data_IF_235375299602
#
_entry.id   IF_235375299602
#
_cell.length_a   1.000
_cell.length_b   1.000
_cell.length_c   1.000
_cell.angle_alpha   90.00
_cell.angle_beta   90.00
_cell.angle_gamma   90.00
#
_symmetry.space_group_name_H-M   'P 1'
#
loop_
_entity.id
_entity.type
_entity.pdbx_description
1 polymer ?
#
# COMPACT_ATOMS: atom_id res chain seq x y z
N UNK A 1 4.60 -1.29 16.01
CA UNK A 1 3.54 -1.22 14.94
C UNK A 1 3.56 0.17 14.48
N UNK A 2 2.83 1.12 15.40
CA UNK A 2 2.62 2.67 15.19
C UNK A 2 4.12 3.30 15.13
N UNK A 3 5.52 3.08 15.61
CA UNK A 3 6.55 3.54 15.84
C UNK A 3 7.28 3.61 14.87
N UNK A 4 7.27 1.74 14.12
CA UNK A 4 7.94 1.13 13.35
C UNK A 4 6.78 1.95 12.10
N UNK A 5 5.67 2.07 11.85
CA UNK A 5 5.00 2.69 10.59
C UNK A 5 5.69 4.43 10.47
N UNK A 6 5.62 4.79 11.64
CA UNK A 6 5.95 6.21 11.62
C UNK A 6 7.13 6.57 11.36
N UNK A 7 8.65 5.37 11.32
CA UNK A 7 9.61 5.67 11.21
C UNK A 7 9.94 5.55 9.23
N UNK A 8 9.17 4.27 9.16
CA UNK A 8 9.21 4.13 7.58
C UNK A 8 8.36 5.02 6.48
N UNK A 9 7.80 5.86 7.18
CA UNK A 9 6.79 7.04 6.86
C UNK A 9 7.90 8.65 6.58
N UNK A 10 8.28 8.73 7.96
CA UNK A 10 9.42 9.58 8.07
C UNK A 10 10.69 9.08 7.08
N UNK A 11 11.14 8.09 7.06
CA UNK A 11 11.91 8.20 6.32
C UNK A 11 11.35 8.08 5.04
N UNK A 12 10.28 7.82 4.46
CA UNK A 12 9.61 7.85 3.36
C UNK A 12 9.73 9.47 2.80
N UNK A 13 9.52 10.21 3.68
CA UNK A 13 9.11 11.57 3.37
C UNK A 13 10.64 12.60 3.58
N UNK A 14 11.69 12.11 3.93
CA UNK A 14 12.71 12.80 4.12
C UNK A 14 13.38 11.92 2.53
N UNK A 15 13.38 11.10 1.92
CA UNK A 15 13.74 10.45 0.60
C UNK A 15 13.25 11.49 -0.23
N UNK A 16 11.88 11.51 -0.14
CA UNK A 16 11.11 12.43 -1.18
C UNK A 16 11.44 13.63 -0.69
N UNK A 17 12.01 14.64 -0.11
CA UNK A 17 12.58 16.24 -0.19
C UNK A 17 13.85 15.57 -0.70
N UNK A 18 14.70 14.66 -0.09
CA UNK A 18 15.98 14.74 -1.02
C UNK A 18 15.87 14.53 -2.39
N UNK A 19 14.88 13.68 -3.04
CA UNK A 19 15.06 13.37 -4.37
C UNK A 19 14.30 14.72 -4.78
N UNK A 20 13.31 14.89 -4.57
CA UNK A 20 12.27 15.73 -4.78
C UNK A 20 13.07 16.94 -5.41
N UNK A 21 14.23 17.71 -4.51
CA UNK A 21 15.32 19.23 -4.54
C UNK A 21 16.25 18.97 -5.53
N UNK A 22 16.40 17.50 -6.15
CA UNK A 22 17.78 17.27 -6.68
C UNK A 22 17.48 16.55 -8.01
N UNK A 23 16.30 16.30 -8.10
CA UNK A 23 15.54 15.41 -10.09
C UNK A 23 14.70 16.10 -10.37
N UNK A 24 14.59 16.36 -11.64
CA UNK A 24 14.07 17.07 -12.50
C UNK A 24 12.38 16.21 -12.42
N UNK A 25 11.36 16.79 -12.82
CA UNK A 25 10.08 16.64 -12.47
C UNK A 25 9.28 15.72 -13.11
N UNK A 26 10.08 15.47 -14.38
CA UNK A 26 9.94 14.18 -15.41
C UNK A 26 10.66 12.94 -14.90
N UNK A 27 11.59 12.91 -14.41
CA UNK A 27 12.59 11.92 -14.17
C UNK A 27 11.76 11.20 -12.78
N UNK A 28 11.63 12.10 -11.54
CA UNK A 28 10.80 11.72 -10.81
C UNK A 28 9.38 11.23 -10.64
N UNK A 29 8.42 11.22 -12.04
CA UNK A 29 7.44 10.95 -13.00
C UNK A 29 7.60 9.74 -13.37
N UNK A 30 8.85 9.28 -13.83
CA UNK A 30 9.18 7.96 -14.76
C UNK A 30 9.67 7.04 -13.23
N UNK A 31 10.51 7.21 -12.03
CA UNK A 31 10.49 6.58 -11.20
C UNK A 31 9.15 6.33 -10.37
N UNK A 32 8.53 7.14 -10.00
CA UNK A 32 6.95 7.40 -8.75
C UNK A 32 6.57 6.58 -10.12
N UNK A 33 6.47 6.13 -11.07
CA UNK A 33 5.02 5.28 -12.13
C UNK A 33 5.76 4.05 -11.68
N UNK A 34 7.17 3.51 -12.05
CA UNK A 34 7.74 2.24 -11.94
C UNK A 34 7.92 1.93 -10.65
N UNK A 35 7.89 2.28 -9.00
CA UNK A 35 7.52 2.33 -8.01
C UNK A 35 6.26 1.60 -8.05
N UNK A 36 5.05 3.00 -8.52
CA UNK A 36 3.68 2.34 -8.32
C UNK A 36 3.49 0.68 -9.09
N UNK A 37 4.02 1.23 -10.36
CA UNK A 37 3.40 -0.68 -10.80
C UNK A 37 4.01 -1.90 -10.31
N UNK A 38 5.42 -1.90 -9.66
CA UNK A 38 5.95 -2.94 -9.42
C UNK A 38 5.35 -2.54 -7.63
N UNK A 39 5.13 -1.79 -7.00
CA UNK A 39 3.89 -2.07 -5.96
C UNK A 39 2.80 -2.47 -6.05
N UNK A 40 2.12 -2.45 -7.17
CA UNK A 40 1.05 -3.34 -7.27
C UNK A 40 1.47 -4.84 -7.61
N UNK A 41 2.97 -5.32 -8.01
CA UNK A 41 3.36 -6.93 -8.09
C UNK A 41 3.63 -7.18 -6.70
N UNK A 42 4.15 -6.13 -5.81
CA UNK A 42 4.46 -6.36 -4.27
C UNK A 42 3.03 -6.59 -3.66
N UNK A 43 2.04 -6.12 -3.92
CA UNK A 43 0.98 -6.44 -3.66
C UNK A 43 0.30 -7.76 -3.64
N UNK A 44 0.37 -8.40 -4.98
CA UNK A 44 0.02 -9.77 -5.32
C UNK A 44 1.09 -10.61 -4.72
N UNK A 45 2.32 -10.21 -4.83
CA UNK A 45 3.31 -11.42 -3.55
C UNK A 45 2.87 -11.03 -2.37
N UNK A 46 2.09 -9.92 -1.79
CA UNK A 46 2.33 -10.83 -0.37
C UNK A 46 0.19 -10.58 0.23
N UNK A 47 -0.18 -11.09 -0.92
CA UNK A 47 -1.61 -11.19 -0.95
C UNK A 47 -1.84 -12.38 -0.03
N UNK A 48 -2.91 -12.07 0.87
CA UNK A 48 -3.12 -12.58 2.31
C UNK A 48 -1.66 -13.37 3.28
N UNK A 49 -0.50 -12.45 3.15
CA UNK A 49 0.78 -12.74 3.72
C UNK A 49 0.78 -12.04 5.35
N UNK A 50 0.05 -10.77 5.30
CA UNK A 50 -0.21 -10.04 7.06
C UNK A 50 -0.59 -10.67 7.85
N UNK A 51 -2.07 -10.12 7.93
CA UNK A 51 -2.87 -10.50 8.41
C UNK A 51 -3.32 -12.60 9.03
N UNK A 52 -3.29 -12.90 7.50
CA UNK A 52 -3.70 -14.14 7.39
C UNK A 52 -2.43 -15.36 7.90
N UNK A 53 -1.03 -14.94 7.64
CA UNK A 53 -0.18 -15.90 7.54
C UNK A 53 0.14 -15.62 9.66
N UNK A 54 -0.18 -14.40 10.22
CA UNK A 54 -0.30 -14.74 11.53
C UNK A 54 -0.99 -15.23 12.65
N UNK A 55 -2.45 -15.56 11.54
CA UNK A 55 -3.80 -16.30 12.59
C UNK A 55 -2.84 -17.90 12.12
N UNK A 56 -3.12 -17.56 10.70
CA UNK A 56 -2.17 -19.44 10.78
C UNK A 56 -1.28 -20.03 11.73
N UNK A 57 -0.47 -19.49 11.98
CA UNK A 57 0.80 -19.48 12.62
C UNK A 57 0.03 -19.41 14.33
N UNK A 58 -0.69 -19.19 14.25
CA UNK A 58 -1.00 -18.65 15.87
C UNK A 58 -2.36 -20.09 16.18
N UNK A 59 -2.92 -20.22 14.72
CA UNK A 59 -3.85 -21.39 15.06
C UNK A 59 -3.08 -22.40 14.55
N UNK A 60 -1.68 -22.72 15.16
CA UNK A 60 -0.89 -23.90 15.01
C UNK A 60 -1.28 -24.74 13.46
N UNK A 61 -1.66 -23.83 12.10
CA UNK A 61 -2.15 -24.62 11.17
C UNK A 61 -0.88 -24.09 10.23
N UNK A 62 0.50 -24.85 10.23
CA UNK A 62 1.76 -24.69 10.17
C UNK A 62 1.83 -25.16 8.68
N UNK A 63 0.99 -26.46 8.24
CA UNK A 63 1.04 -26.53 6.49
C UNK A 63 0.80 -25.54 5.62
N UNK A 64 -0.58 -24.59 6.04
CA UNK A 64 -1.35 -24.04 5.11
C UNK A 64 0.12 -22.88 5.27
N UNK A 65 0.35 -22.14 6.51
CA UNK A 65 1.19 -21.44 6.26
C UNK A 65 2.61 -21.33 5.83
N UNK A 66 3.22 -22.81 5.53
CA UNK A 66 4.10 -22.86 4.70
C UNK A 66 3.83 -23.26 3.07
N UNK A 67 2.07 -23.67 2.80
CA UNK A 67 2.02 -23.66 1.55
C UNK A 67 2.04 -22.34 0.61
N UNK A 68 1.46 -21.36 1.58
CA UNK A 68 1.27 -19.90 1.53
C UNK A 68 2.51 -19.16 1.32
N UNK A 69 3.77 -19.69 1.69
CA UNK A 69 5.22 -19.18 1.72
C UNK A 69 5.85 -19.65 0.31
N UNK A 70 5.70 -21.02 0.22
CA UNK A 70 6.00 -21.24 -1.19
C UNK A 70 5.34 -20.70 -2.42
N UNK A 71 4.25 -20.34 -2.26
CA UNK A 71 3.16 -19.70 -3.34
C UNK A 71 3.66 -17.99 -3.49
N UNK A 72 3.73 -17.65 -2.07
CA UNK A 72 5.03 -16.00 -2.75
C UNK A 72 5.72 -15.70 -3.71
N UNK A 73 6.63 -16.50 -3.67
CA UNK A 73 7.83 -16.48 -4.47
C UNK A 73 7.75 -16.19 -5.86
N UNK A 74 6.76 -17.41 -6.17
CA UNK A 74 6.18 -18.07 -7.77
C UNK A 74 5.07 -16.92 -7.73
N UNK A 75 4.87 -16.09 -7.10
CA UNK A 75 3.32 -14.83 -7.14
C UNK A 75 4.77 -13.88 -7.95
N UNK A 76 5.59 -13.75 -7.19
CA UNK A 76 6.18 -12.70 -7.16
C UNK A 76 7.06 -12.70 -8.40
N UNK A 77 7.52 -13.78 -8.83
CA UNK A 77 8.08 -14.06 -10.08
C UNK A 77 6.99 -14.41 -11.52
N UNK A 78 5.99 -14.35 -11.12
CA UNK A 78 5.08 -14.39 -12.25
C UNK A 78 4.48 -12.58 -12.12
N UNK A 79 4.23 -11.99 -11.19
CA UNK A 79 3.90 -10.41 -11.25
C UNK A 79 5.30 -10.07 -12.02
N UNK A 80 6.57 -10.16 -11.33
CA UNK A 80 7.61 -9.00 -11.87
C UNK A 80 7.66 -9.43 -13.77
N UNK A 81 7.65 -11.00 -13.73
CA UNK A 81 7.59 -10.93 -15.31
C UNK A 81 6.53 -10.51 -16.24
N UNK A 82 5.32 -10.55 -15.30
CA UNK A 82 4.14 -9.78 -16.28
C UNK A 82 4.62 -8.56 -16.26
N UNK A 83 4.96 -8.02 -15.24
CA UNK A 83 5.26 -6.30 -15.33
C UNK A 83 6.14 -5.71 -16.66
N UNK A 84 7.81 -6.92 -16.95
CA UNK A 84 8.79 -6.64 -17.70
C UNK A 84 8.15 -6.86 -19.00
N UNK A 85 6.81 -7.75 -19.31
CA UNK A 85 6.32 -7.91 -20.53
C UNK A 85 5.39 -6.58 -20.66
N UNK A 86 4.47 -6.61 -19.90
CA UNK A 86 3.42 -5.43 -19.98
C UNK A 86 3.75 -3.57 -20.07
N UNK A 87 5.31 -3.83 -19.67
CA UNK A 87 5.33 -1.79 -19.98
C UNK A 87 6.76 -1.87 -19.89
N UNK A 88 7.28 -0.66 -20.33
CA UNK A 88 8.14 -0.28 -20.97
C UNK A 88 9.20 -0.17 -20.03
N UNK A 89 9.45 -0.83 -18.87
CA UNK A 89 9.91 -0.49 -17.37
C UNK A 89 11.39 -1.71 -17.84
N UNK A 90 12.93 -0.34 -17.94
CA UNK A 90 13.80 -1.10 -18.39
C UNK A 90 14.41 -1.75 -17.28
N UNK A 91 14.99 -3.08 -17.23
CA UNK A 91 15.90 -4.01 -16.25
C UNK A 91 16.55 -3.05 -15.64
N UNK A 92 16.34 -3.06 -14.40
CA UNK A 92 16.90 -2.08 -13.29
C UNK A 92 16.27 -2.79 -11.63
N UNK A 93 17.23 -2.47 -10.74
CA UNK A 93 16.88 -2.52 -9.66
C UNK A 93 15.48 -2.81 -8.87
N UNK A 94 15.26 -1.73 -9.46
CA UNK A 94 13.08 -1.64 -8.60
C UNK A 94 12.99 -3.26 -9.01
N UNK A 95 12.99 -3.94 -10.04
CA UNK A 95 12.33 -5.22 -10.46
C UNK A 95 12.84 -6.58 -8.93
N UNK A 96 13.64 -5.94 -8.43
CA UNK A 96 13.89 -7.06 -7.19
C UNK A 96 13.12 -6.92 -5.89
N UNK A 97 12.10 -5.75 -6.44
CA UNK A 97 11.03 -5.74 -4.45
C UNK A 97 10.11 -6.66 -4.48
N UNK A 98 9.45 -6.98 -5.20
CA UNK A 98 8.42 -8.14 -5.23
C UNK A 98 8.93 -9.41 -4.51
N UNK A 99 10.37 -9.86 -4.93
CA UNK A 99 10.82 -11.17 -5.04
C UNK A 99 11.50 -11.19 -3.62
N UNK A 100 11.65 -9.37 -2.81
CA UNK A 100 12.37 -9.44 -1.55
C UNK A 100 11.20 -9.35 -0.80
N UNK A 101 10.19 -8.63 -0.88
CA UNK A 101 8.47 -8.75 -0.31
C UNK A 101 8.49 -9.89 0.01
N UNK A 102 8.39 -11.00 -1.32
CA UNK A 102 7.87 -12.23 -1.39
C UNK A 102 8.38 -13.58 0.15
N UNK A 103 9.65 -12.96 0.32
CA UNK A 103 10.82 -13.18 1.36
C UNK A 103 11.04 -12.57 2.45
N UNK A 104 10.43 -12.19 2.75
CA UNK A 104 9.94 -10.62 3.59
C UNK A 104 9.72 -11.86 5.24
N UNK A 105 10.39 -12.19 6.13
CA UNK A 105 10.08 -13.24 7.39
C UNK A 105 8.97 -12.18 8.59
N UNK A 106 9.13 -10.64 8.45
CA UNK A 106 8.06 -10.05 9.29
C UNK A 106 7.09 -10.50 9.83
N UNK A 107 6.50 -11.09 9.11
CA UNK A 107 5.47 -11.84 9.74
C UNK A 107 5.44 -12.92 11.00
N UNK A 108 6.38 -13.66 10.94
CA UNK A 108 6.78 -14.31 11.87
C UNK A 108 7.23 -13.58 13.50
N UNK A 109 7.77 -12.73 13.06
CA UNK A 109 8.51 -11.88 13.95
C UNK A 109 7.47 -11.23 14.80
N UNK A 110 5.85 -10.98 13.87
CA UNK A 110 4.73 -10.36 14.05
C UNK A 110 3.79 -11.11 14.90
N UNK A 111 3.82 -12.93 14.38
CA UNK A 111 3.00 -13.67 15.05
C UNK A 111 3.58 -13.91 16.53
N UNK A 112 4.97 -13.66 16.49
CA UNK A 112 5.57 -13.86 18.26
C UNK A 112 5.14 -12.45 19.03
N UNK A 113 4.64 -11.44 18.64
CA UNK A 113 4.19 -10.32 19.13
C UNK A 113 5.45 -9.48 19.74
N UNK A 114 6.40 -9.42 18.62
CA UNK A 114 7.67 -9.15 19.26
C UNK A 114 7.85 -7.13 18.44
N UNK A 115 6.91 -6.74 18.60
CA UNK A 115 6.70 -5.25 17.80
C UNK A 115 7.94 -4.65 17.84
N UNK A 116 8.51 -4.30 18.83
CA UNK A 116 9.73 -3.77 18.76
C UNK A 116 10.94 -3.92 17.94
N UNK A 117 10.92 -5.48 17.49
CA UNK A 117 12.32 -5.57 16.21
C UNK A 117 11.37 -5.35 14.77
N UNK A 118 10.25 -5.16 14.51
CA UNK A 118 9.73 -4.45 13.64
C UNK A 118 9.93 -2.81 13.87
N UNK A 119 9.96 -2.19 14.40
CA UNK A 119 10.63 -0.96 14.38
C UNK A 119 12.02 -0.76 14.51
N UNK A 120 12.78 -2.06 14.62
CA UNK A 120 14.48 -1.83 14.04
C UNK A 120 14.15 -2.27 12.69
N UNK A 121 13.55 -3.10 12.36
CA UNK A 121 13.75 -3.78 11.06
C UNK A 121 13.58 -2.09 9.71
N UNK A 122 12.39 -1.46 10.33
CA UNK A 122 12.14 0.13 9.49
C UNK A 122 13.48 0.81 9.63
N UNK A 123 14.07 1.13 10.87
CA UNK A 123 15.01 2.16 10.88
C UNK A 123 16.06 1.38 9.99
N UNK A 124 16.46 0.24 10.13
CA UNK A 124 17.74 -0.19 9.26
C UNK A 124 17.28 -0.42 7.71
N UNK A 125 15.87 -0.30 7.36
CA UNK A 125 15.68 0.18 6.43
C UNK A 125 15.72 1.30 5.25
N UNK A 126 15.26 2.13 6.17
CA UNK A 126 15.25 3.71 5.82
C UNK A 126 16.38 4.73 5.88
N UNK A 127 17.44 3.74 7.14
CA UNK A 127 18.71 4.25 6.65
C UNK A 127 19.57 4.10 5.41
N UNK A 128 19.39 2.81 5.20
CA UNK A 128 19.84 1.97 3.88
C UNK A 128 19.25 2.92 2.48
N UNK A 129 17.74 3.25 2.68
CA UNK A 129 16.88 3.88 1.79
C UNK A 129 17.70 5.87 1.87
N UNK A 130 17.92 6.52 2.65
CA UNK A 130 18.16 7.52 2.57
C UNK A 130 19.83 7.80 2.44
N UNK A 131 20.83 6.53 2.74
CA UNK A 131 21.70 6.55 2.04
C UNK A 131 22.07 6.40 0.55
N UNK A 132 20.90 5.33 -0.14
CA UNK A 132 21.40 5.39 -1.54
C UNK A 132 20.50 6.52 -1.99
N UNK A 133 19.73 7.34 -1.44
CA UNK A 133 19.09 8.57 -1.95
C UNK A 133 20.55 9.38 -1.88
N UNK A 134 21.34 10.06 -0.82
CA UNK A 134 22.11 10.54 -0.78
C UNK A 134 23.42 10.26 -1.82
N UNK A 135 23.67 8.48 -1.86
CA UNK A 135 24.54 8.51 -3.52
C UNK A 135 23.93 8.99 -4.65
N UNK A 136 22.63 8.59 -4.96
CA UNK A 136 22.01 9.30 -5.87
C UNK A 136 21.62 10.68 -6.09
N UNK A 137 21.85 11.72 -5.24
CA UNK A 137 22.01 13.00 -5.53
C UNK A 137 23.56 13.16 -5.74
N UNK A 138 24.47 12.95 -4.91
CA UNK A 138 25.83 12.92 -5.16
C UNK A 138 26.46 12.75 -6.69
N UNK A 139 26.19 11.12 -7.29
CA UNK A 139 26.32 10.92 -8.62
C UNK A 139 25.45 11.19 -9.73
N UNK A 140 24.21 11.93 -9.37
CA UNK A 140 23.60 12.16 -10.25
C UNK A 140 23.31 10.96 -11.29
N UNK A 141 23.04 9.93 -10.64
CA UNK A 141 22.79 8.62 -11.04
C UNK A 141 21.19 8.25 -11.36
N UNK A 142 20.55 8.08 -12.39
CA UNK A 142 18.99 7.32 -12.48
C UNK A 142 19.67 6.11 -11.67
N UNK A 143 20.42 5.34 -12.16
CA UNK A 143 20.54 3.80 -11.69
C UNK A 143 20.22 3.78 -9.95
N UNK A 144 21.43 4.97 -9.36
CA UNK A 144 21.05 4.68 -8.05
C UNK A 144 19.82 5.64 -7.35
N UNK A 145 18.87 6.35 -8.50
CA UNK A 145 17.29 6.96 -8.00
C UNK A 145 16.83 5.47 -8.00
N UNK A 146 16.88 4.80 -8.88
CA UNK A 146 15.96 3.30 -9.27
C UNK A 146 16.24 2.39 -8.08
N UNK A 147 17.48 2.26 -7.28
CA UNK A 147 18.01 1.40 -6.29
C UNK A 147 17.67 1.76 -5.08
N UNK A 148 16.80 2.89 -4.63
CA UNK A 148 16.35 3.72 -3.26
C UNK A 148 15.63 2.48 -2.64
N UNK A 149 14.31 2.07 -3.44
CA UNK A 149 13.29 1.22 -2.68
C UNK A 149 13.54 -0.03 -2.72
N UNK A 150 14.34 -0.85 -3.54
CA UNK A 150 15.17 -2.11 -3.48
C UNK A 150 16.14 -2.06 -2.27
N UNK A 151 16.83 -0.96 -1.95
CA UNK A 151 17.73 -0.85 -0.82
C UNK A 151 17.67 -1.09 0.53
N UNK A 152 15.84 -0.30 0.43
CA UNK A 152 14.73 -0.35 1.43
C UNK A 152 14.55 -1.69 1.98
N UNK A 153 13.85 -2.26 0.85
CA UNK A 153 13.36 -4.05 1.02
C UNK A 153 14.76 -5.04 1.51
N UNK A 154 15.51 -4.65 0.65
CA UNK A 154 16.88 -5.82 0.95
C UNK A 154 17.56 -5.78 2.30
N UNK A 155 17.47 -3.92 2.89
CA UNK A 155 18.23 -4.38 3.97
C UNK A 155 16.98 -4.44 5.51
N UNK A 156 15.62 -4.84 4.77
CA UNK A 156 14.38 -5.05 5.93
C UNK A 156 14.51 -6.91 5.83
N UNK A 157 14.59 -7.22 4.47
CA UNK A 157 14.62 -8.77 4.71
C UNK A 157 15.94 -9.13 5.42
N UNK A 158 17.32 -8.36 5.46
CA UNK A 158 18.24 -9.35 5.68
C UNK A 158 18.09 -8.89 7.47
N UNK A 159 17.73 -7.74 7.73
CA UNK A 159 17.62 -7.38 9.47
C UNK A 159 16.46 -8.50 9.39
N UNK A 160 15.22 -8.57 8.78
CA UNK A 160 14.31 -9.64 9.45
C UNK A 160 14.53 -11.05 9.11
N UNK A 161 15.37 -11.53 8.44
CA UNK A 161 15.52 -12.66 8.24
C UNK A 161 16.82 -12.92 9.61
N UNK A 162 17.60 -12.17 10.18
CA UNK A 162 18.14 -12.37 11.52
C UNK A 162 17.64 -12.34 12.27
N UNK A 163 16.35 -11.48 12.54
CA UNK A 163 15.65 -11.63 14.21
C UNK A 163 14.81 -13.00 13.84
N UNK A 164 14.45 -13.17 12.86
CA UNK A 164 13.36 -13.72 12.60
C UNK A 164 14.19 -15.43 13.25
N UNK A 165 15.75 -15.72 12.69
CA UNK A 165 16.27 -16.94 13.18
C UNK A 165 16.75 -17.01 15.07
N UNK A 166 16.59 -16.14 15.29
CA UNK A 166 16.87 -15.99 16.86
C UNK A 166 15.67 -16.54 17.57
N UNK A 167 15.89 -17.77 17.92
CA UNK A 167 14.76 -18.92 19.20
C UNK A 167 14.51 -17.93 20.12
N UNK A 168 13.29 -17.69 20.15
CA UNK A 168 12.46 -17.40 20.96
C UNK A 168 11.02 -17.99 21.58
N UNK A 169 10.58 -18.56 22.98
CA UNK A 169 9.64 -18.96 23.18
C UNK A 169 8.33 -18.86 22.66
N UNK A 170 7.35 -19.38 22.16
CA UNK A 170 6.26 -18.34 21.06
C UNK A 170 5.22 -19.22 22.03
N UNK A 171 4.36 -18.25 22.84
CA UNK A 171 3.38 -18.58 23.32
C UNK A 171 2.08 -18.62 22.11
N UNK A 172 1.67 -19.75 22.12
CA UNK A 172 0.70 -19.91 21.15
C UNK A 172 -0.74 -19.58 22.24
N UNK A 173 -1.09 -18.26 21.42
CA UNK A 173 -2.64 -18.13 22.08
C UNK A 173 -3.50 -18.96 21.30
N UNK A 174 -4.31 -19.55 22.11
CA UNK A 174 -5.18 -20.76 20.99
C UNK A 174 -6.58 -19.49 20.17
N UNK A 175 -6.13 -19.83 19.05
CA UNK A 175 -7.31 -19.29 18.25
C UNK A 175 -8.10 -19.94 17.99
N UNK A 176 -9.30 -20.08 17.46
CA UNK A 176 -9.84 -21.33 16.04
C UNK A 176 -9.26 -20.90 14.92
N UNK A 177 -9.25 -22.59 15.06
CA UNK A 177 -8.75 -22.86 13.00
C UNK A 177 -9.73 -21.71 12.46
N UNK A 178 -9.35 -21.36 11.18
CA UNK A 178 -9.42 -20.69 9.78
C UNK A 178 -10.17 -21.40 9.19
N UNK A 179 -11.30 -21.35 8.25
CA UNK A 179 -11.82 -21.88 7.31
C UNK A 179 -11.20 -21.12 6.00
N UNK A 180 -11.50 -22.81 5.16
CA UNK A 180 -10.55 -22.09 3.84
C UNK A 180 -11.47 -21.13 3.18
N UNK A 181 -12.84 -20.81 3.44
CA UNK A 181 -13.87 -19.53 2.57
C UNK A 181 -13.07 -18.32 3.56
N UNK A 182 -13.17 -18.06 4.84
CA UNK A 182 -12.37 -17.07 5.80
C UNK A 182 -10.66 -16.73 5.18
N UNK A 183 -10.09 -17.81 4.70
CA UNK A 183 -8.80 -17.60 4.18
C UNK A 183 -8.84 -16.95 2.60
N UNK A 184 -9.59 -17.13 1.46
CA UNK A 184 -10.18 -17.09 0.35
C UNK A 184 -10.24 -15.51 0.74
N UNK A 185 -12.00 -14.85 1.14
CA UNK A 185 -12.13 -13.37 2.08
C UNK A 185 -10.98 -12.94 2.27
N UNK A 186 -10.09 -13.23 3.36
CA UNK A 186 -8.68 -12.57 3.97
C UNK A 186 -7.86 -12.45 3.26
N UNK A 187 -7.92 -13.02 1.79
CA UNK A 187 -6.67 -12.64 0.71
C UNK A 187 -7.56 -12.02 -0.01
N UNK A 188 -8.90 -11.58 -0.34
CA UNK A 188 -9.06 -10.74 -1.13
C UNK A 188 -9.22 -9.46 -0.70
N UNK A 189 -9.75 -9.32 1.00
CA UNK A 189 -9.43 -7.82 1.36
C UNK A 189 -7.61 -7.08 1.71
N UNK A 190 -7.09 -8.12 1.66
CA UNK A 190 -5.56 -7.84 1.75
C UNK A 190 -5.17 -6.93 0.68
N UNK A 191 -5.40 -8.06 -0.58
CA UNK A 191 -5.29 -7.63 -1.79
C UNK A 191 -5.76 -6.17 -2.08
N UNK A 192 -6.86 -5.97 -2.27
CA UNK A 192 -7.90 -5.07 -2.65
C UNK A 192 -6.96 -3.96 -1.29
N UNK A 193 -6.77 -4.33 -0.39
CA UNK A 193 -6.42 -3.25 0.89
C UNK A 193 -4.78 -2.53 0.41
N UNK A 194 -4.16 -3.12 -0.52
CA UNK A 194 -2.95 -3.28 -0.85
C UNK A 194 -2.88 -2.52 -2.02
N UNK A 195 -3.83 -2.61 -3.15
CA UNK A 195 -3.69 -2.42 -4.47
C UNK A 195 -4.67 -1.26 -4.80
N UNK A 196 -5.41 -0.75 -4.01
CA UNK A 196 -6.13 0.59 -3.57
C UNK A 196 -5.45 1.57 -3.93
N UNK A 197 -4.45 2.38 -3.09
CA UNK A 197 -3.24 3.49 -3.05
C UNK A 197 -2.53 3.54 -4.63
N UNK A 198 -2.53 2.45 -5.00
CA UNK A 198 -1.63 2.85 -6.56
C UNK A 198 -2.26 2.03 -7.28
N UNK A 199 -3.98 1.37 -7.54
CA UNK A 199 -4.27 0.82 -8.87
C UNK A 199 -4.80 1.98 -9.74
N UNK A 200 -5.44 2.66 -8.76
CA UNK A 200 -6.03 3.43 -10.04
C UNK A 200 -4.98 4.42 -10.99
N UNK A 201 -4.44 5.16 -9.80
CA UNK A 201 -2.84 5.72 -10.52
C UNK A 201 -2.19 5.03 -11.80
N UNK A 202 -2.02 3.52 -11.37
CA UNK A 202 -1.43 2.94 -12.51
C UNK A 202 -2.38 2.47 -13.74
N UNK A 203 -3.80 2.13 -13.41
CA UNK A 203 -4.43 1.61 -14.74
C UNK A 203 -4.91 3.26 -15.56
N UNK A 204 -5.35 4.35 -14.68
CA UNK A 204 -5.84 5.16 -15.17
C UNK A 204 -4.68 6.03 -15.44
N UNK A 205 -3.43 5.84 -15.20
CA UNK A 205 -2.41 6.74 -15.43
C UNK A 205 -1.63 6.38 -16.98
N UNK A 206 -1.96 4.90 -17.19
CA UNK A 206 -1.19 4.67 -18.55
C UNK A 206 -1.64 5.22 -19.67
N UNK A 207 -3.11 5.79 -19.64
CA UNK A 207 -3.94 6.45 -20.63
C UNK A 207 -3.68 7.35 -20.51
N UNK A 208 -2.96 8.26 -19.98
CA UNK A 208 -2.66 10.01 -20.20
C UNK A 208 -1.33 9.64 -20.86
N UNK A 209 -1.35 11.65 -21.62
CA UNK A 209 -0.27 12.19 -21.70
C UNK A 209 1.24 12.48 -21.10
N UNK A 210 1.91 11.67 -21.47
CA UNK A 210 3.60 11.80 -20.88
C UNK A 210 3.61 13.15 -19.87
N UNK A 211 3.09 14.17 -20.20
CA UNK A 211 3.22 15.43 -18.96
C UNK A 211 2.66 15.17 -18.04
N UNK A 212 0.95 14.41 -18.62
CA UNK A 212 -0.24 14.64 -17.23
C UNK A 212 -0.09 13.55 -16.62
N UNK A 213 1.02 12.15 -17.46
CA UNK A 213 1.40 11.08 -16.17
C UNK A 213 2.32 11.55 -15.28
N UNK A 214 3.22 12.32 -15.79
CA UNK A 214 3.91 12.60 -14.49
C UNK A 214 3.81 13.72 -13.14
N UNK A 215 2.84 14.50 -13.88
CA UNK A 215 1.99 15.81 -13.01
C UNK A 215 1.16 14.67 -11.84
N UNK A 216 0.64 13.35 -12.41
CA UNK A 216 -0.60 12.46 -11.77
C UNK A 216 0.48 11.70 -10.40
N UNK A 217 1.38 11.59 -11.26
CA UNK A 217 2.70 10.53 -10.49
C UNK A 217 3.25 11.23 -9.05
N UNK A 218 3.25 12.39 -9.45
CA UNK A 218 3.99 13.53 -8.79
C UNK A 218 2.92 13.71 -6.98
N UNK A 219 1.57 14.01 -7.56
CA UNK A 219 0.45 14.00 -7.09
C UNK A 219 -0.08 12.62 -5.96
N UNK A 220 0.00 11.52 -6.99
CA UNK A 220 -0.04 10.06 -5.82
C UNK A 220 0.75 9.97 -4.98
N UNK A 221 2.28 10.44 -4.99
CA UNK A 221 3.12 10.51 -3.98
C UNK A 221 2.70 11.15 -2.55
N UNK A 222 2.35 12.46 -3.00
CA UNK A 222 1.53 12.85 -1.64
C UNK A 222 0.66 12.52 -1.41
N UNK A 223 -0.08 11.99 -2.16
CA UNK A 223 -1.16 10.99 -1.70
C UNK A 223 -1.60 9.65 -1.14
N UNK A 224 -0.32 9.09 -0.81
CA UNK A 224 0.58 7.79 -0.23
C UNK A 224 1.26 8.02 0.68
N UNK A 225 1.27 9.18 1.05
CA UNK A 225 1.74 9.99 2.58
C UNK A 225 0.51 9.65 3.26
N UNK A 226 -0.84 10.47 2.58
CA UNK A 226 -1.91 10.33 3.78
C UNK A 226 -2.20 8.73 3.88
N UNK A 227 -2.48 7.76 2.62
CA UNK A 227 -2.88 6.42 2.53
C UNK A 227 -1.59 5.44 3.48
N UNK A 228 -0.37 6.30 3.53
CA UNK A 228 -0.54 5.78 4.75
C UNK A 228 -0.15 6.10 6.34
N UNK A 229 -0.55 7.01 6.14
CA UNK A 229 -0.99 7.83 7.65
C UNK A 229 -2.59 6.75 8.24
N UNK A 230 -2.79 6.68 7.41
CA UNK A 230 -4.61 5.50 7.48
C UNK A 230 -4.18 4.24 7.55
N UNK A 231 -3.14 3.85 6.55
CA UNK A 231 -2.65 2.07 7.21
C UNK A 231 -1.69 1.87 8.58
N UNK A 232 -1.33 3.50 9.13
CA UNK A 232 -0.78 3.24 10.25
C UNK A 232 -1.24 3.51 11.60
N UNK A 233 -2.71 4.20 11.32
CA UNK A 233 -3.73 4.25 12.51
C UNK A 233 -4.79 3.23 12.69
N UNK A 234 -5.23 2.77 11.05
CA UNK A 234 -5.35 1.57 11.29
C UNK A 234 -5.10 -0.03 12.28
N UNK A 235 -3.91 -0.32 11.79
CA UNK A 235 -2.92 -0.98 12.11
C UNK A 235 -2.92 -0.69 13.92
N UNK A 236 -3.05 0.40 14.31
CA UNK A 236 -3.16 0.42 15.87
C UNK A 236 -4.23 0.78 16.36
N UNK A 237 -5.44 0.56 15.69
CA UNK A 237 -6.54 0.50 16.20
C UNK A 237 -6.96 -0.48 16.17
N UNK A 238 -6.78 -1.83 15.50
CA UNK A 238 -6.89 -3.03 14.88
C UNK A 238 -5.96 -3.85 16.55
N UNK A 239 -4.37 -3.00 17.01
CA UNK A 239 -4.07 -4.12 17.50
C UNK A 239 -4.49 -3.11 19.31
N UNK A 240 -4.97 -2.74 19.43
CA UNK A 240 -5.42 -2.08 20.54
C UNK A 240 -7.34 -2.67 20.69
N UNK A 241 -7.78 -2.91 19.79
CA UNK A 241 -9.00 -3.84 19.37
C UNK A 241 -10.32 -2.68 20.06
N UNK A 242 -9.58 -1.75 19.44
CA UNK A 242 -10.76 -0.57 19.60
C UNK A 242 -11.99 -0.67 19.06
N UNK A 243 -13.06 -0.52 19.23
CA UNK A 243 -13.93 -0.58 18.39
C UNK A 243 -15.10 0.95 19.43
N UNK A 244 -15.79 1.44 18.07
CA UNK A 244 -17.15 2.27 18.15
C UNK A 244 -16.61 3.32 18.03
N UNK A 245 -17.17 4.48 18.28
CA UNK A 245 -17.53 5.92 17.84
C UNK A 245 -15.37 6.28 17.72
N UNK A 246 -14.92 5.92 18.51
CA UNK A 246 -13.24 6.70 19.04
C UNK A 246 -12.63 5.88 18.06
N UNK A 247 -12.82 4.92 17.36
CA UNK A 247 -12.05 4.10 16.60
C UNK A 247 -12.54 4.91 15.39
N UNK A 248 -13.28 5.59 14.87
CA UNK A 248 -14.11 6.01 14.07
C UNK A 248 -13.63 7.64 13.82
N UNK A 249 -13.70 8.60 14.87
CA UNK A 249 -12.78 9.30 15.14
C UNK A 249 -11.44 9.39 14.84
N UNK A 250 -10.52 8.57 15.65
CA UNK A 250 -9.43 8.33 14.90
C UNK A 250 -8.69 7.81 13.63
N UNK A 251 -9.68 7.15 13.23
CA UNK A 251 -9.52 7.10 11.50
C UNK A 251 -9.79 7.80 10.64
N UNK A 252 -10.90 8.85 10.81
CA UNK A 252 -11.31 9.72 10.06
C UNK A 252 -10.32 11.25 10.32
N UNK A 253 -10.20 11.43 11.48
CA UNK A 253 -9.54 12.62 11.99
C UNK A 253 -8.53 13.08 11.33
N UNK A 254 -7.24 12.20 10.64
CA UNK A 254 -6.42 12.20 10.23
C UNK A 254 -5.97 12.85 8.67
N UNK A 255 -7.33 12.11 8.36
CA UNK A 255 -7.62 11.92 6.43
C UNK A 255 -8.46 13.31 6.64
N UNK A 256 -9.15 13.81 6.82
CA UNK A 256 -10.04 15.30 7.52
C UNK A 256 -8.71 16.14 7.36
N UNK A 257 -7.99 16.44 8.10
CA UNK A 257 -7.31 17.23 8.23
C UNK A 257 -5.78 17.26 7.17
N UNK A 258 -5.40 15.96 6.36
CA UNK A 258 -5.12 15.97 5.27
C UNK A 258 -5.60 16.94 3.74
N UNK A 259 -6.89 16.49 3.91
CA UNK A 259 -8.40 17.23 2.95
C UNK A 259 -8.12 18.92 2.86
N UNK A 260 -8.03 19.02 4.49
CA UNK A 260 -7.98 20.36 4.74
C UNK A 260 -6.77 21.30 4.57
N UNK A 261 -5.90 20.52 4.62
CA UNK A 261 -4.58 20.77 3.93
C UNK A 261 -4.37 20.97 2.24
N UNK A 262 -4.96 19.89 1.67
CA UNK A 262 -4.89 19.95 0.55
C UNK A 262 -5.39 20.74 -0.20
N UNK A 263 -6.93 21.24 0.48
CA UNK A 263 -7.31 22.34 -0.03
C UNK A 263 -7.37 23.38 0.04
N UNK A 264 -6.40 24.04 1.12
CA UNK A 264 -6.32 25.42 1.72
C UNK A 264 -4.73 25.74 1.02
N UNK A 265 -3.83 24.60 0.89
CA UNK A 265 -2.45 25.09 1.12
C UNK A 265 -1.52 23.95 0.41
N UNK A 266 -2.20 23.73 -0.91
CA UNK A 266 -1.55 22.86 -1.97
C UNK A 266 -0.49 23.81 -2.81
N UNK A 267 0.02 24.81 -2.66
CA UNK A 267 1.00 25.88 -3.39
C UNK A 267 1.92 25.14 -2.32
N UNK A 268 2.23 25.66 -1.13
CA UNK A 268 2.98 25.39 -0.28
C UNK A 268 3.24 23.79 -0.02
N UNK A 269 2.54 23.14 -0.16
CA UNK A 269 2.89 21.10 -0.33
C UNK A 269 3.99 21.12 -1.67
N UNK A 270 3.27 21.53 -2.63
CA UNK A 270 4.10 21.44 -4.10
C UNK A 270 5.77 22.15 -3.66
N UNK A 271 5.76 23.19 -3.39
CA UNK A 271 6.80 23.97 -3.24
C UNK A 271 8.28 23.19 -1.45
N UNK A 272 6.68 22.93 -0.73
CA UNK A 272 7.80 21.96 0.04
C UNK A 272 8.65 20.41 -0.41
N UNK A 273 7.86 19.69 -1.34
CA UNK A 273 8.42 18.47 -1.83
C UNK A 273 8.66 18.76 -3.05
N UNK A 274 8.70 19.68 -3.91
CA UNK A 274 9.25 19.57 -5.44
C UNK A 274 10.24 20.97 -5.66
N UNK A 275 10.10 21.87 -4.56
CA UNK A 275 10.97 23.40 -5.20
C UNK A 275 10.01 23.94 -5.84
N UNK A 276 9.37 23.65 -6.62
CA UNK A 276 8.57 24.35 -7.96
C UNK A 276 7.28 24.32 -7.93
N UNK A 277 6.16 25.14 -8.20
CA UNK A 277 5.03 25.55 -8.16
C UNK A 277 4.75 25.01 -10.00
N UNK A 278 3.75 23.79 -9.80
CA UNK A 278 3.22 23.86 -10.89
C UNK A 278 1.72 24.07 -11.13
N UNK A 279 1.00 24.72 -11.82
CA UNK A 279 -0.40 24.97 -11.76
C UNK A 279 -1.02 23.79 -11.80
N UNK A 280 -0.65 22.51 -12.74
CA UNK A 280 -1.21 21.32 -13.12
C UNK A 280 -1.60 20.98 -12.24
N UNK A 281 -0.47 20.81 -11.13
CA UNK A 281 -0.54 19.93 -10.28
C UNK A 281 -0.74 20.01 -8.48
N UNK A 282 -1.07 21.79 -8.86
CA UNK A 282 -1.98 22.15 -7.44
C UNK A 282 -3.28 22.42 -7.81
N UNK A 283 -3.93 22.26 -9.07
CA UNK A 283 -4.75 22.01 -9.15
C UNK A 283 -4.87 20.63 -9.00
N UNK A 284 -4.13 19.40 -9.32
CA UNK A 284 -4.42 18.15 -9.22
C UNK A 284 -4.88 17.72 -7.45
N UNK A 285 -3.57 17.92 -7.01
CA UNK A 285 -3.76 18.16 -5.33
C UNK A 285 -5.18 18.84 -4.76
N UNK A 286 -5.56 19.28 -4.94
CA UNK A 286 -6.99 20.27 -4.98
C UNK A 286 -8.03 19.24 -5.30
N UNK A 287 -8.66 18.76 -6.39
CA UNK A 287 -9.17 17.87 -6.93
C UNK A 287 -9.26 17.03 -6.59
N UNK A 288 -8.15 15.95 -6.06
CA UNK A 288 -8.07 15.03 -5.05
C UNK A 288 -8.36 14.93 -3.92
N UNK A 289 -8.37 16.08 -3.23
CA UNK A 289 -8.16 16.18 -1.83
C UNK A 289 -9.01 15.63 -0.78
N UNK A 290 -10.44 14.82 -1.74
CA UNK A 290 -11.47 14.15 -0.81
C UNK A 290 -10.75 12.56 -0.97
N UNK A 291 -9.72 11.88 -1.99
CA UNK A 291 -9.60 11.09 -1.95
C UNK A 291 -8.86 10.49 -0.66
N UNK A 292 -8.26 10.99 0.28
CA UNK A 292 -7.83 10.51 1.91
C UNK A 292 -8.98 10.09 2.64
N UNK A 293 -9.91 10.77 2.34
CA UNK A 293 -11.13 10.47 3.36
C UNK A 293 -11.75 9.07 2.34
N UNK A 294 -12.50 9.35 1.58
CA UNK A 294 -12.81 8.14 0.59
C UNK A 294 -11.72 6.65 0.85
N UNK A 295 -10.73 6.85 0.82
CA UNK A 295 -9.61 6.07 1.40
C UNK A 295 -9.75 5.20 2.51
N UNK A 296 -9.87 6.09 3.45
CA UNK A 296 -9.80 5.85 4.91
C UNK A 296 -11.55 5.86 5.35
N UNK A 297 -12.14 5.79 4.52
CA UNK A 297 -13.81 5.16 4.79
C UNK A 297 -13.81 3.65 4.21
N UNK A 298 -12.90 3.47 3.23
CA UNK A 298 -12.84 1.96 2.65
C UNK A 298 -12.17 1.15 3.11
N UNK A 299 -11.06 1.38 3.88
CA UNK A 299 -10.15 1.09 4.67
C UNK A 299 -10.94 0.30 5.66
N UNK A 300 -11.86 1.22 6.56
CA UNK A 300 -12.48 1.46 7.68
C UNK A 300 -13.63 0.04 6.88
N UNK A 301 -14.41 0.25 6.30
CA UNK A 301 -15.03 -0.96 5.78
C UNK A 301 -14.93 -2.43 5.80
N UNK A 302 -13.15 -1.98 5.05
CA UNK A 302 -12.32 -3.52 4.87
C UNK A 302 -12.25 -3.98 6.21
N UNK A 303 -11.56 -3.55 7.26
CA UNK A 303 -11.22 -4.01 8.24
C UNK A 303 -12.56 -4.63 9.23
N UNK A 304 -13.88 -4.14 9.50
CA UNK A 304 -15.05 -4.52 9.66
C UNK A 304 -15.45 -5.92 9.02
N UNK A 305 -15.49 -5.38 7.38
CA UNK A 305 -16.13 -6.97 7.06
C UNK A 305 -14.76 -7.98 6.97
N UNK A 306 -13.52 -8.09 7.50
CA UNK A 306 -12.31 -8.57 7.90
C UNK A 306 -13.19 -9.39 9.16
N UNK A 307 -13.67 -9.06 9.52
CA UNK A 307 -13.96 -9.78 11.22
C UNK A 307 -15.68 -10.53 11.03
N UNK A 308 -15.77 -10.45 9.96
CA UNK A 308 -17.22 -10.94 9.56
C UNK A 308 -17.06 -12.46 8.44
N UNK A 309 -17.60 -13.25 8.46
CA UNK A 309 -17.90 -14.60 7.80
C UNK A 309 -18.71 -14.24 6.33
N UNK A 310 -18.61 -13.54 4.86
CA UNK A 310 -19.34 -13.21 3.93
C UNK A 310 -18.89 -14.25 3.39
N UNK A 311 -20.10 -14.74 2.59
CA UNK A 311 -20.17 -15.93 1.64
C UNK A 311 -19.95 -15.49 0.13
N UNK A 312 -19.97 -13.94 -0.18
CA UNK A 312 -19.93 -13.18 -1.10
C UNK A 312 -19.26 -12.61 -2.07
N UNK A 313 -17.59 -13.03 -0.80
CA UNK A 313 -16.19 -12.43 -1.07
C UNK A 313 -16.23 -11.04 -1.65
N UNK A 314 -16.64 -10.12 -1.09
CA UNK A 314 -16.91 -8.81 -1.92
C UNK A 314 -15.33 -8.38 -1.82
N UNK A 315 -14.32 -8.09 -1.31
CA UNK A 315 -13.07 -7.61 -1.84
C UNK A 315 -12.46 -8.19 -2.63
N UNK A 316 -12.75 -9.29 -3.44
CA UNK A 316 -12.43 -10.38 -4.83
C UNK A 316 -13.67 -9.36 -5.62
N UNK A 317 -14.52 -9.32 -5.39
CA UNK A 317 -15.92 -8.39 -6.17
C UNK A 317 -14.69 -6.67 -6.71
N UNK A 318 -15.08 -6.08 -5.44
CA UNK A 318 -14.89 -4.92 -5.53
C UNK A 318 -13.17 -4.57 -6.12
N UNK A 319 -12.38 -5.50 -5.72
CA UNK A 319 -11.15 -5.96 -6.75
C UNK A 319 -11.37 -5.65 -8.14
N UNK A 320 -12.27 -6.86 -8.54
CA UNK A 320 -12.28 -7.09 -9.82
C UNK A 320 -13.00 -5.90 -10.56
N UNK A 321 -14.51 -5.67 -10.08
CA UNK A 321 -14.86 -4.61 -10.63
C UNK A 321 -13.74 -2.95 -10.62
N UNK A 322 -12.95 -3.00 -9.99
CA UNK A 322 -11.95 -1.89 -10.18
C UNK A 322 -11.04 -2.07 -11.22
N UNK A 323 -10.56 -3.58 -11.35
CA UNK A 323 -9.75 -3.90 -12.59
C UNK A 323 -10.40 -3.79 -13.76
N UNK A 324 -11.50 -4.07 -14.07
CA UNK A 324 -12.34 -3.85 -15.67
C UNK A 324 -12.76 -2.83 -15.36
N UNK A 325 -13.22 -2.39 -14.95
CA UNK A 325 -13.73 -0.49 -14.95
C UNK A 325 -12.12 0.12 -15.34
N UNK A 326 -11.38 -0.10 -14.99
CA UNK A 326 -9.47 0.79 -14.66
C UNK A 326 -9.50 0.39 -16.71
N UNK A 327 -9.78 -0.86 -17.10
CA UNK A 327 -9.20 -1.03 -18.25
C UNK A 327 -10.42 -0.58 -19.76
N UNK A 328 -11.57 -0.82 -18.98
CA UNK A 328 -12.82 -0.69 -19.78
C UNK A 328 -12.86 0.84 -20.13
N UNK A 329 -12.50 1.85 -19.24
CA UNK A 329 -12.92 3.17 -19.54
C UNK A 329 -11.96 3.97 -20.19
N UNK A 330 -12.22 4.66 -20.95
CA UNK A 330 -11.80 5.48 -22.46
C UNK A 330 -10.87 6.33 -21.48
N UNK A 331 -9.86 6.76 -22.47
CA UNK A 331 -8.67 7.49 -21.99
C UNK A 331 -8.66 8.63 -22.10
N UNK A 332 -9.02 9.58 -20.25
CA UNK A 332 -9.18 11.01 -20.06
C UNK A 332 -7.92 11.79 -20.92
N UNK A 333 -8.66 13.14 -21.80
CA UNK A 333 -7.92 13.84 -21.92
C UNK A 333 -6.92 14.96 -21.00
N UNK A 334 -7.31 14.54 -19.51
CA UNK A 334 -7.00 15.19 -18.56
C UNK A 334 -6.98 14.66 -17.60
N UNK A 335 -5.26 14.85 -16.96
CA UNK A 335 -5.29 14.03 -15.60
C UNK A 335 -6.48 14.43 -13.86
N UNK A 336 -7.13 15.77 -14.37
CA UNK A 336 -8.16 16.27 -13.31
C UNK A 336 -9.65 15.14 -13.25
N UNK A 337 -9.76 14.77 -14.76
CA UNK A 337 -10.72 13.38 -14.69
C UNK A 337 -10.62 12.45 -14.46
N UNK A 338 -9.10 11.78 -14.55
CA UNK A 338 -8.61 11.06 -13.50
C UNK A 338 -9.10 11.29 -12.68
N UNK A 339 -8.51 11.66 -11.67
CA UNK A 339 -8.98 11.88 -10.21
C UNK A 339 -9.97 11.62 -9.83
N UNK A 340 -11.09 12.30 -10.62
CA UNK A 340 -12.25 12.38 -10.56
C UNK A 340 -12.98 10.83 -10.20
N UNK A 341 -12.72 10.36 -11.81
CA UNK A 341 -12.72 8.61 -11.54
C UNK A 341 -12.80 7.94 -10.87
N UNK A 342 -11.06 8.49 -10.66
CA UNK A 342 -10.73 7.64 -9.04
C UNK A 342 -11.51 7.34 -7.71
N UNK A 343 -11.82 9.01 -7.57
CA UNK A 343 -12.94 9.08 -6.02
C UNK A 343 -13.86 8.44 -6.45
N UNK A 344 -15.02 8.38 -7.61
CA UNK A 344 -16.45 7.62 -8.01
C UNK A 344 -15.96 6.16 -7.89
N UNK A 345 -14.83 5.68 -7.99
CA UNK A 345 -14.76 4.02 -8.37
C UNK A 345 -14.26 3.85 -6.77
N UNK A 346 -13.36 4.62 -5.75
CA UNK A 346 -13.67 4.87 -4.69
C UNK A 346 -15.10 4.37 -3.97
N UNK A 347 -15.57 5.52 -4.56
CA UNK A 347 -17.16 5.49 -3.86
C UNK A 347 -17.95 4.46 -4.37
N UNK A 348 -17.84 3.93 -5.09
CA UNK A 348 -18.92 2.85 -5.72
C UNK A 348 -18.31 1.73 -5.16
N UNK A 349 -17.02 1.71 -4.56
CA UNK A 349 -16.25 0.52 -3.77
C UNK A 349 -16.99 0.60 -2.65
N UNK A 350 -16.97 1.60 -1.92
CA UNK A 350 -17.69 1.78 -0.55
C UNK A 350 -18.98 1.30 -0.09
N UNK A 351 -19.46 1.72 -1.47
CA UNK A 351 -20.76 1.31 -1.19
C UNK A 351 -21.50 0.05 -1.14
N UNK A 352 -20.56 -0.93 -2.70
CA UNK A 352 -20.52 -2.21 -2.43
C UNK A 352 -20.54 -2.95 -1.60
N UNK A 353 -19.09 -2.34 -0.57
CA UNK A 353 -18.72 -3.31 0.99
C UNK A 353 -19.54 -2.69 1.81
N UNK A 354 -20.38 -1.97 1.32
CA UNK A 354 -21.48 -1.21 2.70
C UNK A 354 -22.87 -2.07 2.47
N UNK A 355 -23.01 -2.31 1.44
CA UNK A 355 -24.23 -3.27 0.86
C UNK A 355 -24.18 -4.61 0.94
N UNK A 356 -23.25 -4.99 1.32
CA UNK A 356 -22.40 -6.66 1.39
C UNK A 356 -22.39 -6.67 2.90
N UNK A 357 -22.45 -5.58 3.55
CA UNK A 357 -22.25 -5.75 5.45
C UNK A 357 -23.48 -5.77 5.98
N UNK A 358 -24.40 -4.85 5.32
CA UNK A 358 -25.95 -4.63 6.30
C UNK A 358 -27.03 -5.64 5.79
N UNK A 359 -26.55 -6.27 4.81
CA UNK A 359 -27.73 -7.70 3.90
C UNK A 359 -27.47 -8.83 4.72
N UNK A 360 -28.75 -9.24 5.72
CA UNK A 360 -27.96 -10.20 6.98
C UNK A 360 -28.55 -11.75 6.08
N UNK A 361 -29.02 -11.89 4.70
CA UNK A 361 -28.76 -12.90 4.11
C UNK A 361 -27.21 -12.82 3.00
N UNK A 362 -26.02 -12.06 2.96
CA UNK A 362 -25.38 -11.96 2.05
C UNK A 362 -24.04 -12.62 3.32
N UNK A 363 -24.25 -12.13 5.20
CA UNK A 363 -24.14 -11.99 6.23
C UNK A 363 -24.70 -13.86 6.70
N UNK A 364 -23.31 -14.69 6.71
CA UNK A 364 -23.98 -16.19 7.53
C UNK A 364 -24.96 -16.22 8.79
N UNK A 365 -25.61 -15.10 9.05
CA UNK A 365 -26.46 -15.30 9.97
C UNK A 365 -27.71 -16.43 9.95
N UNK A 366 -28.50 -17.37 10.84
CA UNK A 366 -29.82 -17.82 10.29
C UNK A 366 -30.47 -16.15 10.35
N UNK A 367 -32.09 -16.16 10.04
CA UNK A 367 -32.87 -14.91 10.17
C UNK A 367 -33.28 -15.19 11.55
#
# INVERSE_FOLDING_TARGET
>A
MLSANLITRLGGMIILLLIGHHFAPDQLGAYFAAVATIGLAVTIAQAGCGLLLIRLYQANQRRAAFALCSLRPTLAIAATAFVVIMTDIAPSPILLMPTVAALAPDWIITARGQLSKIALIAVLGQIAGITVAFVAIVTQSNLALFAIAPAISLASLIAGALLALRDHASHPTAITKITHSQMINLIGFTLLAGSLPNLDFVLLGQNLPNTAHANLMLAQRIFLITAAIIASTSAALFAKKQAGLLRDIWLIAPPLAMTAILLMLPETLALLFYSTVNVNLVALLRTGAFWPVLLAMVSRQILISQETENQFFPGWICLALMVVTGVLLPASPHETDAVIIMQLRLSLCLLLIAICHRNPILRNKPA
#
